data_IF_084098288680
#
_entry.id   IF_084098288680
#
_cell.length_a   1.000
_cell.length_b   1.000
_cell.length_c   1.000
_cell.angle_alpha   90.00
_cell.angle_beta   90.00
_cell.angle_gamma   90.00
#
_symmetry.space_group_name_H-M   'P 1'
#
loop_
_entity.id
_entity.type
_entity.pdbx_description
1 polymer ?
#
# COMPACT_ATOMS: atom_id res chain seq x y z
N UNK A 1 4.30 -14.53 15.70
CA UNK A 1 5.42 -13.67 14.80
C UNK A 1 4.07 -12.53 14.20
N UNK A 2 4.71 -11.50 14.28
CA UNK A 2 3.62 -10.77 13.88
C UNK A 2 3.38 -10.79 12.55
N UNK A 3 2.19 -10.97 11.84
CA UNK A 3 1.58 -10.79 10.42
C UNK A 3 2.22 -8.80 9.63
N UNK A 4 3.13 -8.78 8.96
CA UNK A 4 3.18 -7.59 8.42
C UNK A 4 2.78 -7.16 6.93
N UNK A 5 2.36 -6.21 6.39
CA UNK A 5 1.50 -5.88 5.19
C UNK A 5 2.97 -5.90 4.39
N UNK A 6 2.91 -6.09 3.22
CA UNK A 6 3.77 -5.83 2.43
C UNK A 6 2.97 -5.21 1.07
N UNK A 7 3.14 -4.11 0.37
CA UNK A 7 2.49 -3.77 -0.91
C UNK A 7 3.55 -4.21 -1.97
N UNK A 8 3.04 -4.64 -2.71
CA UNK A 8 3.62 -5.26 -4.48
C UNK A 8 3.80 -4.45 -5.10
N UNK A 9 4.47 -4.09 -6.33
CA UNK A 9 5.18 -3.63 -6.91
C UNK A 9 5.48 -4.12 -8.20
N UNK A 10 5.49 -4.05 -9.56
CA UNK A 10 6.05 -4.70 -10.67
C UNK A 10 5.48 -4.15 -11.97
N UNK A 11 6.83 -3.81 -12.60
CA UNK A 11 6.28 -3.59 -14.25
C UNK A 11 7.11 -4.58 -15.52
N UNK A 12 6.47 -4.56 -16.98
CA UNK A 12 6.54 -5.30 -17.83
C UNK A 12 7.83 -4.92 -18.40
N UNK A 13 7.85 -3.85 -18.30
CA UNK A 13 9.36 -3.75 -19.35
C UNK A 13 9.80 -2.33 -18.37
N UNK A 14 11.18 -2.40 -19.27
CA UNK A 14 12.05 -1.18 -18.40
C UNK A 14 11.90 0.31 -18.76
N UNK A 15 11.05 0.72 -19.63
CA UNK A 15 10.69 1.69 -19.47
C UNK A 15 9.62 1.51 -18.67
N UNK A 16 8.59 1.34 -18.48
CA UNK A 16 6.86 1.21 -17.64
C UNK A 16 7.35 1.67 -16.39
N UNK A 17 6.40 2.59 -15.91
CA UNK A 17 6.34 2.79 -14.31
C UNK A 17 6.02 1.44 -13.44
N UNK A 18 7.17 1.42 -12.41
CA UNK A 18 6.55 0.78 -11.42
C UNK A 18 5.54 0.68 -11.10
N UNK A 19 4.47 -0.25 -10.85
CA UNK A 19 3.09 -0.02 -10.43
C UNK A 19 2.55 -1.05 -9.23
N UNK A 20 1.72 -0.62 -8.75
CA UNK A 20 1.02 -1.34 -7.26
C UNK A 20 0.06 -2.26 -8.07
N UNK A 21 0.72 -3.52 -7.76
CA UNK A 21 -0.39 -4.64 -8.46
C UNK A 21 -1.01 -5.55 -7.46
N UNK A 22 -0.44 -5.17 -5.97
CA UNK A 22 -1.29 -5.72 -4.80
C UNK A 22 -0.64 -5.60 -3.79
N UNK A 23 -1.31 -6.22 -2.46
CA UNK A 23 -0.86 -6.45 -0.98
C UNK A 23 -0.53 -7.59 -0.52
N UNK A 24 0.23 -8.28 0.43
CA UNK A 24 0.04 -9.59 1.13
C UNK A 24 0.36 -9.49 2.39
N UNK A 25 0.49 -10.23 3.41
CA UNK A 25 0.96 -10.80 4.51
C UNK A 25 1.68 -11.48 4.81
N UNK A 26 3.03 -11.16 5.50
CA UNK A 26 4.00 -12.38 6.15
C UNK A 26 4.63 -11.84 7.08
N UNK A 27 5.12 -12.92 7.75
CA UNK A 27 5.86 -13.01 9.28
C UNK A 27 7.06 -12.33 8.88
N UNK A 28 7.48 -11.84 7.74
CA UNK A 28 9.42 -11.62 7.60
C UNK A 28 9.33 -11.47 5.88
N UNK A 29 10.21 -10.54 6.03
CA UNK A 29 10.47 -9.98 5.24
C UNK A 29 11.01 -11.44 3.53
N UNK A 30 11.72 -12.27 4.11
CA UNK A 30 12.66 -13.46 3.03
C UNK A 30 10.55 -14.48 3.24
N UNK A 31 10.23 -14.48 3.86
CA UNK A 31 8.71 -15.12 3.58
C UNK A 31 7.67 -14.22 2.28
N UNK A 32 7.85 -13.09 2.87
CA UNK A 32 6.92 -12.07 1.60
C UNK A 32 7.60 -12.24 0.13
N UNK A 33 8.87 -12.08 0.20
CA UNK A 33 9.62 -12.30 -1.10
C UNK A 33 9.28 -13.92 -1.76
N UNK A 34 8.64 -14.75 -0.97
CA UNK A 34 8.38 -16.02 -1.81
C UNK A 34 7.21 -15.91 -1.74
N UNK A 35 6.40 -15.24 -0.95
CA UNK A 35 4.49 -15.04 -1.28
C UNK A 35 4.29 -14.37 -2.37
N UNK A 36 5.18 -12.85 -2.36
CA UNK A 36 5.02 -12.65 -3.75
C UNK A 36 5.38 -12.83 -5.24
N UNK A 37 6.26 -13.59 -5.00
CA UNK A 37 6.57 -14.58 -6.59
C UNK A 37 5.33 -15.64 -6.78
N UNK A 38 5.29 -16.26 -5.51
CA UNK A 38 4.53 -17.38 -5.92
C UNK A 38 2.99 -17.37 -6.27
N UNK A 39 2.77 -15.79 -6.08
CA UNK A 39 1.68 -15.02 -6.30
C UNK A 39 1.15 -14.00 -7.61
N UNK A 40 1.93 -13.82 -8.05
CA UNK A 40 2.20 -12.54 -9.00
C UNK A 40 3.21 -13.15 -10.53
N UNK A 41 3.47 -14.44 -10.43
CA UNK A 41 4.35 -14.65 -11.03
C UNK A 41 3.97 -15.42 -12.03
N UNK A 42 2.33 -15.12 -12.46
CA UNK A 42 1.59 -15.75 -13.98
C UNK A 42 1.71 -14.56 -15.40
N UNK A 43 2.62 -13.45 -14.70
CA UNK A 43 2.57 -12.28 -15.71
C UNK A 43 4.30 -11.97 -15.80
N UNK A 44 5.09 -12.02 -17.32
CA UNK A 44 6.41 -11.45 -17.54
C UNK A 44 6.79 -10.24 -17.00
N UNK A 45 7.10 -10.40 -15.51
CA UNK A 45 7.36 -9.27 -14.82
C UNK A 45 9.00 -8.85 -15.17
N UNK A 46 9.20 -8.05 -15.55
CA UNK A 46 10.92 -7.35 -15.67
C UNK A 46 11.38 -7.18 -14.19
N UNK A 47 10.58 -6.38 -13.36
CA UNK A 47 10.90 -6.19 -12.60
C UNK A 47 9.59 -6.24 -11.25
N UNK A 48 9.88 -6.76 -10.07
CA UNK A 48 9.32 -7.09 -9.14
C UNK A 48 9.65 -6.87 -7.75
N UNK A 49 9.03 -6.04 -6.72
CA UNK A 49 9.29 -5.30 -5.46
C UNK A 49 8.63 -5.80 -4.51
N UNK A 50 9.01 -5.60 -3.42
CA UNK A 50 8.16 -5.55 -2.13
C UNK A 50 8.36 -4.66 -1.25
N UNK A 51 7.22 -3.52 -0.37
CA UNK A 51 7.61 -2.40 0.21
C UNK A 51 6.98 -3.25 1.95
N UNK A 52 7.15 -3.21 2.79
CA UNK A 52 6.73 -3.02 3.92
C UNK A 52 6.02 -1.87 4.15
N UNK A 53 4.60 -2.34 4.30
CA UNK A 53 3.44 -0.62 4.37
C UNK A 53 4.02 0.13 4.74
N UNK A 54 4.55 -0.10 6.50
CA UNK A 54 5.16 0.69 7.66
C UNK A 54 6.37 1.74 6.88
N UNK A 55 6.68 1.64 6.10
CA UNK A 55 7.72 2.16 4.90
C UNK A 55 7.07 3.02 4.16
N UNK A 56 5.78 3.03 4.17
CA UNK A 56 5.33 3.79 3.23
C UNK A 56 4.72 5.57 3.79
N UNK A 57 5.55 6.36 3.99
CA UNK A 57 5.46 7.20 4.31
C UNK A 57 4.59 8.37 3.97
N UNK A 58 3.07 9.10 4.42
CA UNK A 58 2.20 9.85 3.66
C UNK A 58 2.19 11.14 3.53
N UNK A 59 2.32 12.15 2.35
CA UNK A 59 3.07 13.37 1.82
C UNK A 59 2.10 14.24 2.25
N UNK A 60 1.11 14.25 2.49
CA UNK A 60 -0.50 14.47 2.24
C UNK A 60 -0.47 15.25 3.76
N UNK A 61 -0.58 16.54 3.54
CA UNK A 61 -0.87 17.61 4.95
C UNK A 61 -2.40 16.50 5.77
N UNK A 62 -2.31 17.04 6.78
CA UNK A 62 -3.29 16.24 7.64
C UNK A 62 -4.27 17.40 7.76
N UNK A 63 -4.06 18.50 7.53
CA UNK A 63 -5.10 20.10 7.69
C UNK A 63 -5.24 20.28 6.03
N UNK A 64 -5.26 19.70 4.83
CA UNK A 64 -5.55 20.02 3.54
C UNK A 64 -7.37 20.25 3.66
N UNK A 65 -7.82 20.53 2.91
CA UNK A 65 -9.34 20.53 2.31
C UNK A 65 -10.12 18.98 2.53
N UNK A 66 -8.96 18.11 2.20
CA UNK A 66 -9.58 16.51 1.80
C UNK A 66 -8.95 15.63 2.60
N UNK A 67 -8.30 16.32 3.94
CA UNK A 67 -8.02 15.54 4.91
C UNK A 67 -9.27 14.92 5.87
N UNK A 68 -9.21 13.44 6.30
CA UNK A 68 -10.34 12.81 7.42
C UNK A 68 -10.70 13.82 8.62
N UNK A 69 -9.77 14.52 8.97
CA UNK A 69 -9.92 15.64 10.18
C UNK A 69 -10.67 16.49 10.34
N UNK A 70 -11.39 16.95 9.01
CA UNK A 70 -12.23 18.14 8.38
C UNK A 70 -14.04 17.68 8.86
N UNK A 71 -13.74 16.23 9.06
CA UNK A 71 -15.37 15.49 9.47
C UNK A 71 -16.10 15.44 10.59
N UNK A 72 -15.51 16.54 11.30
CA UNK A 72 -16.10 16.15 12.20
C UNK A 72 -16.43 17.60 13.27
N UNK A 73 -17.41 18.40 13.30
CA UNK A 73 -18.42 19.48 14.05
C UNK A 73 -19.32 20.15 13.14
N UNK A 74 -20.01 19.35 12.59
CA UNK A 74 -21.21 20.37 12.10
C UNK A 74 -22.65 19.55 11.63
N UNK A 75 -23.17 18.74 12.76
CA UNK A 75 -24.43 18.32 12.84
C UNK A 75 -24.75 17.60 14.36
N UNK A 76 -24.66 18.16 15.29
CA UNK A 76 -25.25 18.44 16.60
C UNK A 76 -25.30 20.16 16.71
N UNK A 77 -26.60 19.87 16.92
CA UNK A 77 -26.84 21.00 16.94
C UNK A 77 -28.05 22.05 16.78
N UNK A 78 -29.27 21.49 17.16
CA UNK A 78 -30.35 22.51 17.50
C UNK A 78 -31.57 22.47 16.19
N UNK A 79 -32.80 21.43 16.91
CA UNK A 79 -33.89 21.66 17.06
C UNK A 79 -34.78 21.47 17.99
N UNK A 80 -34.81 22.34 18.62
CA UNK A 80 -36.30 22.52 19.82
C UNK A 80 -36.96 23.43 18.80
#
# INVERSE_FOLDING_TARGET
MEEKIYDVFARKSRGDALSHIGYLEAPDDALARVYAWKTYDEENWFEMCIVPRAAILPVNRDDGPFSLSGRSKAQMGGRR
#
